data_IF_713726586941
#
_entry.id   IF_713726586941
#
_cell.length_a   1.000
_cell.length_b   1.000
_cell.length_c   1.000
_cell.angle_alpha   90.00
_cell.angle_beta   90.00
_cell.angle_gamma   90.00
#
_symmetry.space_group_name_H-M   'P 1'
#
loop_
_entity.id
_entity.type
_entity.pdbx_description
1 polymer ?
#
# COMPACT_ATOMS: atom_id res chain seq x y z
N UNK A 1 -19.26 20.02 -10.68
CA UNK A 1 -18.72 19.24 -9.40
C UNK A 1 -17.39 18.48 -9.55
N UNK A 2 -16.19 19.01 -9.63
CA UNK A 2 -14.96 18.99 -9.51
C UNK A 2 -14.49 17.25 -9.77
N UNK A 3 -15.08 16.53 -9.25
CA UNK A 3 -14.72 15.03 -8.81
C UNK A 3 -15.73 13.96 -8.98
N UNK A 4 -16.59 13.98 -10.21
CA UNK A 4 -17.72 13.26 -10.06
C UNK A 4 -17.80 11.94 -10.16
N UNK A 5 -16.25 11.16 -10.65
CA UNK A 5 -15.72 9.98 -10.61
C UNK A 5 -15.69 8.94 -9.21
N UNK A 6 -15.05 9.97 -8.60
CA UNK A 6 -15.40 9.63 -6.77
C UNK A 6 -16.40 9.61 -6.09
N UNK A 7 -17.43 9.72 -6.01
CA UNK A 7 -18.80 9.16 -6.30
C UNK A 7 -19.30 8.50 -6.45
N UNK A 8 -19.01 8.36 -7.56
CA UNK A 8 -19.02 7.19 -8.54
C UNK A 8 -18.87 5.49 -7.89
N UNK A 9 -17.34 6.13 -7.84
CA UNK A 9 -16.43 4.45 -7.48
C UNK A 9 -17.17 4.68 -5.80
N UNK A 10 -17.80 5.25 -5.22
CA UNK A 10 -18.04 4.63 -3.49
C UNK A 10 -19.50 4.26 -3.72
N UNK A 11 -20.14 4.43 -4.37
CA UNK A 11 -21.53 4.27 -4.52
C UNK A 11 -21.23 2.65 -5.56
N UNK A 12 -20.28 2.40 -5.97
CA UNK A 12 -20.11 1.11 -6.67
C UNK A 12 -19.35 -0.15 -6.17
N UNK A 13 -18.65 0.62 -4.78
CA UNK A 13 -18.33 0.06 -4.14
C UNK A 13 -18.78 -0.66 -3.09
N UNK A 14 -20.06 0.27 -2.88
CA UNK A 14 -20.63 -0.03 -1.65
C UNK A 14 -22.11 -1.08 -2.38
N UNK A 15 -22.35 -0.99 -3.73
CA UNK A 15 -23.36 -1.87 -3.89
C UNK A 15 -22.71 -3.59 -4.55
N UNK A 16 -21.31 -3.49 -4.82
CA UNK A 16 -20.95 -4.57 -5.21
C UNK A 16 -20.82 -4.99 -3.94
N UNK A 17 -20.18 -4.48 -3.16
CA UNK A 17 -19.90 -5.30 -1.63
C UNK A 17 -21.14 -5.80 -0.96
N UNK A 18 -22.46 -4.74 -1.34
CA UNK A 18 -23.63 -5.73 -0.67
C UNK A 18 -24.17 -6.95 -1.47
N UNK A 19 -23.64 -7.06 -2.52
CA UNK A 19 -24.39 -8.18 -3.53
C UNK A 19 -22.87 -9.27 -3.15
N UNK A 20 -22.14 -9.01 -3.01
CA UNK A 20 -20.66 -10.37 -2.70
C UNK A 20 -20.40 -10.14 -1.31
N UNK A 21 -21.12 -9.47 -0.24
CA UNK A 21 -20.66 -9.37 1.16
C UNK A 21 -19.01 -9.50 1.58
N UNK A 22 -18.24 -8.78 0.67
CA UNK A 22 -16.98 -8.64 0.77
C UNK A 22 -16.45 -7.61 -0.01
N UNK A 23 -15.38 -6.99 0.84
CA UNK A 23 -14.26 -5.08 -0.12
C UNK A 23 -13.17 -6.63 -0.96
N UNK A 24 -12.43 -6.33 -1.85
CA UNK A 24 -11.24 -6.72 -2.43
C UNK A 24 -10.08 -5.76 -2.81
N UNK A 25 -9.14 -6.26 -2.23
CA UNK A 25 -8.54 -5.16 -2.85
C UNK A 25 -7.61 -5.58 -4.43
N UNK A 26 -5.98 -5.04 -4.80
CA UNK A 26 -6.00 -5.35 -6.18
C UNK A 26 -5.46 -6.67 -6.76
N UNK A 27 -4.96 -6.91 -5.55
CA UNK A 27 -3.86 -8.48 -5.43
C UNK A 27 -5.20 -9.60 -4.82
N UNK A 28 -6.49 -9.18 -5.23
CA UNK A 28 -7.73 -10.57 -4.35
C UNK A 28 -7.79 -10.64 -2.68
N UNK A 29 -7.06 -9.71 -2.10
CA UNK A 29 -7.29 -9.79 -0.61
C UNK A 29 -8.63 -8.81 -0.59
N UNK A 30 -9.57 -10.38 0.45
CA UNK A 30 -10.85 -10.31 0.85
C UNK A 30 -11.01 -9.45 2.48
N UNK A 31 -11.84 -8.59 2.34
CA UNK A 31 -12.11 -8.30 3.85
C UNK A 31 -13.99 -8.80 3.61
N UNK A 32 -14.20 -9.53 4.57
CA UNK A 32 -15.57 -9.63 4.66
C UNK A 32 -16.17 -8.66 5.49
N UNK A 33 -17.44 -8.30 4.98
CA UNK A 33 -18.25 -7.37 5.53
C UNK A 33 -19.91 -7.61 6.05
N UNK A 34 -19.61 -8.25 7.23
CA UNK A 34 -21.01 -9.05 7.69
C UNK A 34 -22.46 -8.10 8.00
N UNK A 35 -21.68 -7.19 8.06
CA UNK A 35 -23.38 -6.09 8.53
C UNK A 35 -23.44 -5.18 7.02
N UNK A 36 -23.12 -5.59 6.03
CA UNK A 36 -23.05 -4.58 4.92
C UNK A 36 -24.93 -4.61 4.09
N UNK A 37 -25.26 -5.61 5.00
CA UNK A 37 -26.76 -5.82 4.75
C UNK A 37 -28.11 -5.78 5.75
N UNK A 38 -26.88 -5.04 6.98
CA UNK A 38 -27.76 -5.08 8.33
C UNK A 38 -29.50 -4.20 7.89
N UNK A 39 -30.27 -4.09 8.59
CA UNK A 39 -31.43 -3.65 8.74
C UNK A 39 -30.88 -2.42 10.02
N UNK A 40 -30.27 -2.34 10.78
CA UNK A 40 -29.78 -1.40 11.25
C UNK A 40 -28.65 -0.14 10.67
N UNK A 41 -29.41 0.78 10.15
CA UNK A 41 -28.37 1.66 9.72
C UNK A 41 -27.44 2.32 10.20
N UNK A 42 -26.98 2.41 11.42
CA UNK A 42 -25.90 2.62 11.90
C UNK A 42 -24.29 1.39 11.62
N UNK A 43 -24.94 0.23 12.23
CA UNK A 43 -24.14 -0.83 11.37
C UNK A 43 -23.51 -0.75 10.00
N UNK A 44 -24.80 -0.47 9.43
CA UNK A 44 -24.64 -0.73 7.73
C UNK A 44 -23.73 0.63 7.36
N UNK A 45 -23.55 1.82 7.88
CA UNK A 45 -23.48 2.82 7.63
C UNK A 45 -22.35 2.91 7.71
N UNK A 46 -21.91 2.17 9.01
CA UNK A 46 -19.97 1.99 9.60
C UNK A 46 -19.52 0.75 8.29
N UNK A 47 -20.15 -0.10 7.96
CA UNK A 47 -19.79 -1.35 7.28
C UNK A 47 -19.71 -0.40 5.68
N UNK A 48 -20.19 0.49 5.42
CA UNK A 48 -19.97 0.72 3.83
C UNK A 48 -18.80 1.54 3.70
N UNK A 49 -18.67 2.53 4.80
CA UNK A 49 -17.63 2.69 4.70
C UNK A 49 -16.23 2.29 4.61
N UNK A 50 -16.12 1.05 6.01
CA UNK A 50 -15.44 -0.20 5.57
C UNK A 50 -15.39 -0.32 4.50
N UNK A 51 -15.97 -0.90 3.39
CA UNK A 51 -16.47 -1.28 2.39
C UNK A 51 -15.46 -0.03 0.85
N UNK A 52 -15.48 1.33 1.55
CA UNK A 52 -14.96 1.67 0.57
C UNK A 52 -13.11 2.45 0.72
N UNK A 53 -12.80 1.96 2.39
CA UNK A 53 -11.59 1.78 2.66
C UNK A 53 -10.63 0.73 2.42
N UNK A 54 -11.50 -0.33 2.54
CA UNK A 54 -10.67 -1.40 2.64
C UNK A 54 -10.05 -1.76 1.28
N UNK A 55 -10.55 -1.59 0.10
CA UNK A 55 -9.81 -1.84 -0.75
C UNK A 55 -8.51 -0.60 -1.14
N UNK A 56 -8.64 0.35 -0.84
CA UNK A 56 -7.61 1.36 -0.79
C UNK A 56 -6.95 1.24 0.39
N UNK A 57 -6.78 1.05 1.33
CA UNK A 57 -5.96 0.76 2.56
C UNK A 57 -5.42 -0.50 2.10
N UNK A 58 -6.00 -1.00 2.00
CA UNK A 58 -5.78 -2.81 1.61
C UNK A 58 -4.24 -2.80 0.35
N UNK A 59 -5.36 -2.48 -0.55
CA UNK A 59 -4.17 -2.22 -1.64
C UNK A 59 -2.52 -1.77 -1.77
N UNK A 60 -2.65 -0.46 -0.50
CA UNK A 60 -1.52 0.13 -0.41
C UNK A 60 -0.57 -0.79 0.69
N UNK A 61 -1.42 -1.95 1.38
CA UNK A 61 -0.67 -2.86 2.50
C UNK A 61 0.03 -4.16 1.34
N UNK A 62 -0.59 -4.00 0.24
CA UNK A 62 -0.26 -5.30 -0.42
C UNK A 62 1.16 -4.98 -1.33
N UNK A 63 0.80 -3.60 -2.04
CA UNK A 63 2.03 -3.01 -2.68
C UNK A 63 3.03 -2.79 -1.33
N UNK A 64 3.20 -2.50 -0.49
CA UNK A 64 4.48 -2.25 0.88
C UNK A 64 4.68 -3.79 1.03
N UNK A 65 4.16 -4.27 1.69
CA UNK A 65 4.37 -5.95 1.53
C UNK A 65 5.29 -6.58 -0.10
N UNK A 66 4.56 -6.13 -1.05
CA UNK A 66 5.84 -6.92 -2.20
C UNK A 66 7.35 -5.82 -2.47
N UNK A 67 7.25 -5.10 -2.10
CA UNK A 67 7.64 -3.94 -2.26
C UNK A 67 9.40 -4.07 -1.21
N UNK A 68 9.00 -4.72 -0.07
CA UNK A 68 9.42 -5.66 0.57
C UNK A 68 10.32 -7.07 0.30
N UNK A 69 9.28 -7.77 -0.11
CA UNK A 69 9.81 -9.03 -0.40
C UNK A 69 10.89 -8.90 -1.74
N UNK A 70 10.50 -8.38 -2.64
CA UNK A 70 11.89 -7.86 -3.34
C UNK A 70 12.83 -6.88 -2.95
N UNK A 71 13.09 -6.12 -2.61
CA UNK A 71 14.36 -5.89 -1.75
C UNK A 71 15.02 -6.23 -0.93
N UNK A 72 13.89 -7.52 -0.23
CA UNK A 72 14.87 -8.46 0.76
C UNK A 72 15.99 -9.30 0.24
N UNK A 73 14.65 -9.65 -0.84
CA UNK A 73 15.18 -10.52 -2.36
C UNK A 73 16.50 -10.09 -2.77
N UNK A 74 16.59 -9.32 -3.53
CA UNK A 74 17.33 -8.22 -4.19
C UNK A 74 18.70 -8.29 -2.87
N UNK A 75 18.69 -7.47 -2.42
CA UNK A 75 19.70 -7.52 -0.87
C UNK A 75 20.56 -8.68 -0.57
N UNK A 76 19.91 -9.69 -0.74
CA UNK A 76 20.46 -10.94 -0.40
C UNK A 76 21.14 -11.48 -1.56
N UNK A 77 20.31 -11.38 -2.49
CA UNK A 77 21.03 -12.02 -3.92
C UNK A 77 22.60 -11.39 -4.47
N UNK A 78 22.20 -9.81 -4.34
CA UNK A 78 23.79 -8.52 -4.29
C UNK A 78 24.63 -9.28 -2.94
N UNK A 79 24.10 -9.58 -2.05
CA UNK A 79 24.91 -10.09 -0.89
C UNK A 79 25.08 -8.70 0.00
N UNK A 80 24.29 -7.67 0.32
CA UNK A 80 24.43 -6.61 0.91
C UNK A 80 24.31 -6.44 2.17
N UNK A 81 25.35 -5.96 2.73
CA UNK A 81 24.93 -5.73 4.46
C UNK A 81 24.24 -4.87 5.00
N UNK A 82 23.54 -3.80 4.03
CA UNK A 82 22.31 -3.10 4.08
C UNK A 82 21.23 -3.54 4.76
N UNK A 83 20.57 -3.42 5.92
CA UNK A 83 19.44 -4.64 6.43
C UNK A 83 17.97 -3.51 6.41
N UNK A 84 17.07 -3.71 6.05
CA UNK A 84 15.46 -3.28 6.23
C UNK A 84 15.39 -3.34 7.30
N UNK A 85 15.41 -2.30 8.38
CA UNK A 85 14.87 -2.32 9.85
C UNK A 85 13.58 -2.06 10.20
N UNK A 86 13.13 -1.56 9.98
CA UNK A 86 11.56 -1.08 10.22
C UNK A 86 11.04 -0.49 9.32
N UNK A 87 8.98 -0.79 9.34
CA UNK A 87 8.20 -0.65 8.36
C UNK A 87 6.98 0.59 9.33
N UNK A 88 6.74 1.68 8.68
CA UNK A 88 6.32 2.30 9.02
C UNK A 88 5.19 3.31 8.38
N UNK A 89 4.00 2.83 8.46
CA UNK A 89 3.02 3.71 7.36
C UNK A 89 2.91 2.97 6.54
N UNK A 90 4.04 3.68 5.31
CA UNK A 90 4.01 3.59 3.57
C UNK A 90 5.49 3.37 3.54
N UNK A 91 6.26 3.66 4.79
CA UNK A 91 7.73 3.87 5.38
C UNK A 91 8.71 2.84 5.39
N UNK A 92 9.92 2.62 4.40
CA UNK A 92 10.59 1.56 4.79
C UNK A 92 11.81 2.15 5.17
N UNK A 93 12.34 1.76 6.60
CA UNK A 93 13.77 2.14 7.05
C UNK A 93 15.01 1.14 7.08
N UNK A 94 16.25 1.50 6.52
CA UNK A 94 17.04 0.88 6.34
C UNK A 94 18.20 1.16 7.64
N UNK A 95 19.06 0.60 8.20
CA UNK A 95 20.19 0.62 8.89
C UNK A 95 21.64 0.07 7.16
N UNK A 96 21.56 1.43 6.48
CA UNK A 96 22.87 1.38 5.63
C UNK A 96 24.18 1.62 5.78
N UNK A 97 24.68 0.18 5.17
CA UNK A 97 26.32 0.98 4.74
C UNK A 97 26.90 2.01 3.92
N UNK A 98 27.93 3.23 4.65
CA UNK A 98 27.49 4.13 4.05
C UNK A 98 28.02 3.90 2.30
N UNK A 99 29.00 3.29 2.31
CA UNK A 99 29.41 3.11 0.88
C UNK A 99 28.51 1.65 0.11
N UNK A 100 27.46 1.35 0.71
CA UNK A 100 26.02 0.47 -0.44
C UNK A 100 25.30 1.86 -0.65
N UNK A 101 25.52 2.99 -0.18
CA UNK A 101 24.01 4.23 -0.24
C UNK A 101 23.62 4.27 -1.46
N UNK A 102 24.81 4.74 -2.39
CA UNK A 102 24.77 5.32 -3.48
C UNK A 102 24.36 4.16 -4.79
N UNK A 103 24.13 2.85 -4.29
CA UNK A 103 24.36 1.52 -5.27
C UNK A 103 22.49 1.26 -4.58
N UNK A 104 22.19 1.42 -3.89
CA UNK A 104 20.79 0.81 -3.04
C UNK A 104 20.46 1.71 -3.46
N UNK A 105 20.19 3.27 -3.05
CA UNK A 105 18.91 4.04 -3.70
C UNK A 105 18.02 4.23 -4.47
N UNK A 106 18.84 4.23 -5.90
CA UNK A 106 17.71 3.76 -6.89
C UNK A 106 17.73 2.44 -7.13
N UNK A 107 18.01 1.32 -6.78
CA UNK A 107 17.34 0.43 -7.02
C UNK A 107 16.12 0.21 -5.77
N UNK A 108 16.35 0.55 -4.68
CA UNK A 108 15.16 0.60 -3.13
C UNK A 108 14.10 1.51 -4.05
N UNK A 109 14.20 2.39 -4.44
CA UNK A 109 13.35 3.56 -5.26
C UNK A 109 12.55 2.61 -6.31
N UNK A 110 13.54 1.79 -7.51
CA UNK A 110 12.62 1.48 -8.67
C UNK A 110 11.86 0.31 -8.10
N UNK A 111 12.22 -1.07 -7.23
CA UNK A 111 11.41 -1.90 -6.67
C UNK A 111 10.32 -1.47 -5.39
N UNK A 112 10.25 -0.09 -5.29
CA UNK A 112 9.03 0.04 -4.61
C UNK A 112 8.00 0.77 -5.32
N UNK A 113 8.67 1.62 -6.26
CA UNK A 113 7.88 1.97 -7.61
C UNK A 113 6.92 1.42 -8.42
N UNK A 114 7.58 0.20 -8.38
CA UNK A 114 7.64 -0.86 -9.55
C UNK A 114 6.95 -2.01 -8.76
N UNK A 115 6.70 -2.33 -7.63
CA UNK A 115 6.09 -3.08 -6.78
C UNK A 115 4.61 -3.67 -7.25
N UNK A 116 3.99 -2.69 -7.31
CA UNK A 116 2.16 -2.96 -8.30
C UNK A 116 2.31 -2.18 -9.28
N UNK A 117 1.74 -2.25 -10.24
CA UNK A 117 1.20 -1.47 -11.94
C UNK A 117 -0.10 -1.09 -11.14
N UNK A 118 -0.34 0.42 -11.13
CA UNK A 118 -1.37 1.04 -11.03
C UNK A 118 -2.45 1.12 -11.96
N UNK A 119 -4.00 0.57 -11.79
CA UNK A 119 -4.55 0.78 -13.41
C UNK A 119 -4.65 2.04 -13.46
N UNK A 120 -4.75 1.88 -15.53
CA UNK A 120 -4.47 3.31 -15.97
C UNK A 120 -3.13 4.29 -16.04
N UNK A 121 -2.01 3.36 -15.33
CA UNK A 121 -0.80 3.91 -15.82
C UNK A 121 0.15 5.15 -14.51
N UNK A 122 -0.92 4.78 -13.32
CA UNK A 122 -0.81 5.94 -12.36
C UNK A 122 0.60 5.91 -11.92
N UNK A 123 1.98 6.15 -12.39
CA UNK A 123 2.69 5.84 -11.57
C UNK A 123 2.93 5.81 -9.94
N UNK A 124 3.26 5.18 -9.66
CA UNK A 124 3.89 5.38 -7.95
C UNK A 124 5.21 6.28 -7.15
N UNK A 125 4.73 6.77 -7.18
CA UNK A 125 6.45 7.70 -6.32
C UNK A 125 6.88 7.52 -5.28
N UNK A 126 8.05 7.29 -5.21
CA UNK A 126 9.08 6.99 -3.81
C UNK A 126 10.14 8.19 -3.57
N UNK A 127 9.71 8.99 -2.04
CA UNK A 127 10.53 9.71 -1.67
C UNK A 127 11.78 8.80 -1.25
N UNK A 128 12.96 9.82 -1.18
CA UNK A 128 14.60 8.97 -0.41
C UNK A 128 14.67 9.95 0.39
N UNK A 129 15.24 9.72 2.05
CA UNK A 129 15.94 10.96 2.60
C UNK A 129 17.16 9.86 2.99
N UNK A 130 18.24 10.32 3.49
CA UNK A 130 19.35 10.06 4.26
C UNK A 130 19.88 10.65 5.19
N UNK A 131 20.33 9.82 6.43
CA UNK A 131 20.71 10.63 7.44
C UNK A 131 21.36 9.90 8.84
N UNK A 132 21.78 10.27 9.77
CA UNK A 132 22.75 9.59 10.61
C UNK A 132 21.80 9.42 11.94
N UNK A 133 20.39 9.48 11.81
CA UNK A 133 19.12 9.08 12.26
C UNK A 133 18.13 9.25 11.86
N UNK A 134 17.37 8.83 12.29
CA UNK A 134 15.55 8.56 11.33
C UNK A 134 15.14 10.10 11.12
N UNK A 135 15.22 11.18 12.13
CA UNK A 135 14.83 12.49 12.02
C UNK A 135 15.09 13.30 10.61
N UNK A 136 16.44 12.92 10.35
CA UNK A 136 17.38 13.50 9.73
C UNK A 136 17.47 12.59 8.51
N UNK A 137 16.16 11.86 8.26
CA UNK A 137 16.64 10.91 6.81
C UNK A 137 14.92 10.89 6.17
N UNK A 138 13.79 11.25 7.58
CA UNK A 138 12.43 11.33 7.09
C UNK A 138 12.96 12.86 6.52
#
# INVERSE_FOLDING_TARGET
EEFGAVKKYMDETINRARELEYAETLLGRRRYLRDINSRNATLRGYTERNAINAPIQGTAADIIKKAMINIHAWLRDEKLATRMILQVHDELVFDAVQEEVAYITPKIKELMATALLLPHGVPLEVEVGSGRNWLQAH
#
